data_IF_551143833832
#
_entry.id   IF_551143833832
#
_cell.length_a   1.000
_cell.length_b   1.000
_cell.length_c   1.000
_cell.angle_alpha   90.00
_cell.angle_beta   90.00
_cell.angle_gamma   90.00
#
_symmetry.space_group_name_H-M   'P 1'
#
loop_
_entity.id
_entity.type
_entity.pdbx_description
1 polymer ?
#
# COMPACT_ATOMS: atom_id res chain seq x y z
N UNK A 1 -47.71 -3.55 7.71
CA UNK A 1 -46.89 -2.56 8.32
C UNK A 1 -46.33 -3.34 9.10
N UNK A 2 -45.12 -3.10 9.85
CA UNK A 2 -44.04 -3.91 10.86
C UNK A 2 -43.93 -5.56 9.65
N UNK A 3 -42.97 -5.81 9.66
CA UNK A 3 -41.53 -6.59 10.46
C UNK A 3 -40.35 -6.71 10.08
N UNK A 4 -39.86 -5.25 9.58
CA UNK A 4 -38.23 -5.38 9.87
C UNK A 4 -37.48 -4.81 10.62
N UNK A 5 -37.56 -5.29 11.86
CA UNK A 5 -37.20 -4.92 13.13
C UNK A 5 -35.89 -6.03 13.54
N UNK A 6 -36.37 -7.29 12.43
CA UNK A 6 -35.24 -8.55 13.11
C UNK A 6 -34.35 -9.29 12.29
N UNK A 7 -33.99 -7.83 11.06
CA UNK A 7 -32.76 -8.17 10.81
C UNK A 7 -31.61 -7.04 10.78
N UNK A 8 -31.13 -6.80 12.03
CA UNK A 8 -30.27 -6.54 12.83
C UNK A 8 -29.20 -7.67 12.13
N UNK A 9 -28.66 -7.72 11.02
CA UNK A 9 -27.59 -8.18 11.16
C UNK A 9 -26.11 -7.41 11.95
N UNK A 10 -26.03 -8.09 13.28
CA UNK A 10 -24.51 -7.89 13.66
C UNK A 10 -23.71 -8.78 13.02
N UNK A 11 -23.39 -8.04 12.08
CA UNK A 11 -22.03 -8.27 10.97
C UNK A 11 -21.10 -8.33 12.15
N UNK A 12 -20.79 -9.39 12.32
CA UNK A 12 -19.19 -9.61 12.91
C UNK A 12 -18.20 -8.42 11.96
N UNK A 13 -17.71 -7.21 12.23
CA UNK A 13 -17.46 -6.38 11.41
C UNK A 13 -15.85 -6.91 11.07
N UNK A 14 -15.46 -8.13 11.09
CA UNK A 14 -13.97 -8.62 10.86
C UNK A 14 -14.43 -8.95 9.62
N UNK A 15 -13.20 -7.93 8.46
CA UNK A 15 -13.11 -7.84 7.22
C UNK A 15 -12.54 -9.21 7.41
N UNK A 16 -12.67 -10.25 6.31
CA UNK A 16 -11.58 -10.91 5.68
C UNK A 16 -11.11 -10.15 4.66
N UNK A 17 -9.47 -10.21 5.04
CA UNK A 17 -8.84 -9.51 3.77
C UNK A 17 -8.06 -10.30 3.36
N UNK A 18 -8.26 -11.73 3.20
CA UNK A 18 -7.57 -13.04 2.60
C UNK A 18 -8.18 -13.20 1.53
N UNK A 19 -9.28 -12.53 1.10
CA UNK A 19 -10.31 -12.33 0.14
C UNK A 19 -10.34 -10.97 -1.12
N UNK A 20 -10.33 -10.80 -2.20
CA UNK A 20 -10.37 -9.83 -3.22
C UNK A 20 -11.05 -8.42 -2.71
N UNK A 21 -11.55 -8.77 -1.67
CA UNK A 21 -12.00 -7.43 -0.94
C UNK A 21 -11.10 -6.31 -0.69
N UNK A 22 -10.39 -7.12 -0.02
CA UNK A 22 -8.63 -5.59 -0.04
C UNK A 22 -7.96 -5.31 -0.76
N UNK A 23 -8.32 -5.73 -1.75
CA UNK A 23 -7.61 -5.72 -3.57
C UNK A 23 -7.94 -4.66 -4.23
N UNK A 24 -9.43 -4.57 -3.83
CA UNK A 24 -10.75 -3.74 -4.31
C UNK A 24 -10.92 -2.54 -3.87
N UNK A 25 -10.71 -2.59 -2.51
CA UNK A 25 -10.60 -1.36 -1.79
C UNK A 25 -9.51 -0.51 -2.11
N UNK A 26 -7.89 -1.36 -2.36
CA UNK A 26 -6.72 -0.33 -2.54
C UNK A 26 -6.43 -0.24 -3.90
N UNK A 27 -7.54 -0.72 -4.79
CA UNK A 27 -7.82 -0.14 -5.83
C UNK A 27 -8.55 1.46 -5.95
N UNK A 28 -9.42 1.41 -5.30
CA UNK A 28 -9.90 2.42 -5.03
C UNK A 28 -9.64 3.69 -4.72
N UNK A 29 -9.03 3.35 -2.94
CA UNK A 29 -8.61 4.12 -2.15
C UNK A 29 -7.06 4.10 -1.68
N UNK A 30 -6.21 3.34 -2.51
CA UNK A 30 -4.79 3.28 -1.95
C UNK A 30 -3.95 3.52 -3.01
N UNK A 31 -3.44 3.99 -2.85
CA UNK A 31 -1.81 4.55 -3.60
C UNK A 31 -0.43 3.58 -3.58
N UNK A 32 0.38 2.82 -4.41
CA UNK A 32 1.39 2.56 -4.14
C UNK A 32 2.83 3.82 -4.37
N UNK A 33 3.66 4.29 -3.07
CA UNK A 33 4.61 5.30 -3.40
C UNK A 33 5.91 4.43 -3.23
N UNK A 34 6.41 5.52 -4.27
CA UNK A 34 8.02 5.21 -4.59
C UNK A 34 8.57 6.53 -4.45
N UNK A 35 9.61 6.53 -3.26
CA UNK A 35 10.47 7.97 -3.27
C UNK A 35 12.01 7.74 -2.61
N UNK A 36 12.73 8.29 -3.61
CA UNK A 36 14.40 8.17 -3.48
C UNK A 36 14.43 9.65 -2.17
N UNK A 37 15.08 9.07 -1.07
CA UNK A 37 15.20 10.58 -0.52
C UNK A 37 16.95 10.08 -0.02
N UNK A 38 17.45 11.25 -0.71
CA UNK A 38 19.53 11.53 -0.92
C UNK A 38 19.40 12.51 0.62
N UNK A 39 20.60 12.11 1.24
CA UNK A 39 21.30 12.60 2.39
C UNK A 39 22.56 12.59 2.46
N UNK A 40 23.47 13.56 2.65
CA UNK A 40 25.07 13.38 2.66
C UNK A 40 25.36 12.00 1.64
N UNK A 41 25.16 12.13 0.99
CA UNK A 41 25.69 11.37 -0.37
C UNK A 41 24.86 9.90 -0.07
N UNK A 42 24.15 9.36 0.93
CA UNK A 42 23.17 8.19 1.17
C UNK A 42 21.68 8.42 0.34
N UNK A 43 21.32 7.61 -0.41
CA UNK A 43 20.33 7.69 -1.07
C UNK A 43 19.55 6.38 -0.81
N UNK A 44 18.48 6.64 -0.36
CA UNK A 44 17.04 5.70 0.29
C UNK A 44 16.50 5.64 0.16
N UNK A 45 15.56 4.73 -0.55
CA UNK A 45 14.22 4.53 -1.74
C UNK A 45 13.33 3.99 -0.52
N UNK A 46 12.60 4.74 0.05
CA UNK A 46 11.21 4.54 0.29
C UNK A 46 10.34 4.07 -0.66
N UNK A 47 9.64 2.45 -0.10
CA UNK A 47 8.20 2.63 -0.95
C UNK A 47 7.13 1.70 0.20
N UNK A 48 6.09 1.43 -0.46
CA UNK A 48 5.20 0.60 0.57
C UNK A 48 3.71 1.44 -0.35
N UNK A 49 2.72 1.17 0.54
CA UNK A 49 1.20 1.16 0.04
C UNK A 49 0.88 2.76 1.45
N UNK A 50 -0.17 3.14 0.82
CA UNK A 50 -0.82 4.32 1.51
C UNK A 50 -2.06 4.11 1.18
N UNK A 51 -3.63 4.00 1.97
CA UNK A 51 -4.42 4.19 2.06
C UNK A 51 -5.59 5.30 2.58
N UNK A 52 -6.45 6.23 1.89
CA UNK A 52 -7.41 7.09 2.21
C UNK A 52 -8.44 6.33 2.76
N UNK A 53 -8.67 6.76 3.96
CA UNK A 53 -10.18 6.71 4.45
C UNK A 53 -10.82 7.70 5.17
N UNK A 54 -12.10 7.92 5.40
CA UNK A 54 -12.70 8.59 7.11
C UNK A 54 -13.19 7.60 7.73
N UNK A 55 -13.00 6.07 7.48
CA UNK A 55 -13.57 4.97 8.44
C UNK A 55 -11.68 4.77 8.89
N UNK A 56 -11.45 5.39 10.30
CA UNK A 56 -10.20 5.20 10.94
C UNK A 56 -10.29 3.41 11.33
N UNK A 57 -11.52 3.08 11.90
CA UNK A 57 -11.61 1.55 12.44
C UNK A 57 -10.96 0.75 11.34
N UNK A 58 -11.40 0.43 10.02
CA UNK A 58 -11.05 0.25 9.11
C UNK A 58 -9.91 0.17 9.01
N UNK A 59 -9.05 1.23 8.87
CA UNK A 59 -7.48 1.61 8.91
C UNK A 59 -6.91 0.96 9.91
N UNK A 60 -7.49 0.56 11.12
CA UNK A 60 -6.67 0.09 11.84
C UNK A 60 -6.60 -1.35 11.94
N UNK A 61 -7.86 -2.28 11.74
CA UNK A 61 -7.98 -3.54 10.91
C UNK A 61 -7.22 -3.83 10.20
N UNK A 62 -6.81 -3.10 9.22
CA UNK A 62 -6.00 -3.01 8.19
C UNK A 62 -4.33 -3.16 8.68
N UNK A 63 -4.36 -2.15 9.24
CA UNK A 63 -2.77 -2.18 9.99
C UNK A 63 -2.61 -3.50 10.79
N UNK A 64 -3.45 -3.96 11.24
CA UNK A 64 -3.65 -4.96 12.07
C UNK A 64 -3.25 -6.39 11.06
N UNK A 65 -3.84 -6.40 9.70
CA UNK A 65 -3.56 -7.71 8.94
C UNK A 65 -2.07 -7.18 8.64
N UNK A 66 -1.85 -5.99 7.54
CA UNK A 66 -0.28 -5.52 7.06
C UNK A 66 0.61 -5.15 7.57
N UNK A 67 0.54 -4.85 8.96
CA UNK A 67 1.34 -4.03 9.94
C UNK A 67 1.74 -2.75 9.25
N UNK A 68 2.25 -2.01 9.79
CA UNK A 68 2.14 -0.28 9.07
C UNK A 68 1.50 0.33 10.23
N UNK A 69 1.31 1.85 10.19
CA UNK A 69 1.27 2.72 10.84
C UNK A 69 -0.60 3.66 9.99
N UNK A 70 -1.20 4.14 11.38
CA UNK A 70 -2.41 4.66 10.91
C UNK A 70 -2.44 5.84 11.39
N UNK A 71 -2.22 7.34 11.04
CA UNK A 71 -2.35 8.60 11.12
C UNK A 71 -3.44 9.60 10.82
N UNK A 72 -3.68 10.59 10.87
CA UNK A 72 -4.87 12.31 10.39
C UNK A 72 -3.95 12.73 9.97
N UNK A 73 -4.74 12.72 8.41
CA UNK A 73 -3.94 14.11 7.47
C UNK A 73 -4.64 15.52 7.84
N UNK A 74 -4.00 16.17 8.48
CA UNK A 74 -4.97 17.58 8.90
C UNK A 74 -5.72 18.34 7.51
N UNK A 75 -4.64 18.39 6.51
CA UNK A 75 -4.34 18.70 5.44
C UNK A 75 -5.68 18.51 3.85
N UNK A 76 -6.31 17.42 4.45
CA UNK A 76 -6.94 16.73 3.62
C UNK A 76 -8.75 15.96 4.56
N UNK A 77 -8.48 16.15 5.87
CA UNK A 77 -9.18 16.17 7.05
C UNK A 77 -9.81 14.65 6.83
N UNK A 78 -8.83 13.42 6.36
CA UNK A 78 -9.28 12.28 5.90
C UNK A 78 -7.91 11.17 7.21
N UNK A 79 -8.00 10.00 7.95
CA UNK A 79 -7.27 9.15 8.07
C UNK A 79 -6.53 8.41 6.81
N UNK A 80 -4.86 8.26 7.36
CA UNK A 80 -4.90 7.47 6.02
C UNK A 80 -3.80 6.11 7.01
N UNK A 81 -3.76 5.14 6.21
CA UNK A 81 -2.85 4.00 6.48
C UNK A 81 -2.07 4.34 5.94
N UNK A 82 -0.64 4.14 6.05
CA UNK A 82 0.43 3.61 5.62
C UNK A 82 2.08 2.40 6.19
N UNK A 83 2.30 1.97 5.11
CA UNK A 83 3.52 1.06 5.41
C UNK A 83 4.43 1.50 4.86
N UNK A 84 5.88 0.53 5.51
CA UNK A 84 6.99 0.84 4.70
C UNK A 84 7.62 -0.43 4.50
N UNK A 85 8.94 -0.06 3.57
CA UNK A 85 9.45 -1.44 3.64
C UNK A 85 9.86 -2.56 4.35
N UNK A 86 10.01 -1.77 5.38
CA UNK A 86 10.14 -3.35 6.27
C UNK A 86 9.23 -4.35 6.84
N UNK A 87 7.77 -3.87 6.66
CA UNK A 87 6.55 -4.95 6.64
C UNK A 87 6.02 -5.12 5.50
N UNK A 88 6.85 -4.93 4.15
CA UNK A 88 6.22 -5.41 2.80
C UNK A 88 5.80 -6.71 2.28
N UNK A 89 6.55 -7.44 3.47
CA UNK A 89 5.89 -8.96 2.91
C UNK A 89 4.91 -9.49 2.68
N UNK A 90 4.24 -8.76 3.99
CA UNK A 90 2.18 -9.27 3.82
C UNK A 90 1.95 -8.52 2.55
N UNK A 91 2.67 -7.48 2.25
CA UNK A 91 1.71 -6.90 1.04
C UNK A 91 2.14 -7.37 -0.23
N UNK A 92 3.17 -8.03 -0.50
CA UNK A 92 3.22 -8.66 -1.57
C UNK A 92 3.02 -9.96 -1.33
N UNK A 93 3.20 -10.79 -0.18
CA UNK A 93 2.37 -12.37 -0.18
C UNK A 93 0.44 -11.87 -0.76
N UNK A 94 0.18 -11.08 0.10
CA UNK A 94 -1.23 -10.85 -0.43
C UNK A 94 -1.74 -10.58 -2.20
N UNK A 95 -0.60 -9.78 -2.67
CA UNK A 95 -0.67 -9.70 -3.85
C UNK A 95 0.11 -11.24 -4.89
N UNK A 96 0.48 -12.07 -4.59
CA UNK A 96 0.97 -12.98 -5.10
C UNK A 96 -0.31 -13.47 -5.54
N UNK A 97 -1.27 -13.53 -4.72
CA UNK A 97 -2.88 -14.82 -5.12
C UNK A 97 -3.67 -13.53 -5.00
N UNK A 98 -3.74 -12.27 -5.44
CA UNK A 98 -4.73 -11.21 -6.07
C UNK A 98 -4.46 -10.59 -7.18
N UNK A 99 -5.14 -10.45 -8.21
CA UNK A 99 -5.13 -9.54 -9.11
C UNK A 99 -6.14 -8.45 -9.33
N UNK A 100 -5.11 -6.87 -8.81
CA UNK A 100 -5.74 -5.93 -8.53
C UNK A 100 -6.41 -5.93 -10.16
N UNK A 101 -7.56 -4.89 -10.24
CA UNK A 101 -8.46 -4.56 -11.27
C UNK A 101 -7.63 -3.81 -12.36
N UNK A 102 -7.33 -2.43 -11.47
CA UNK A 102 -6.65 -1.69 -12.40
C UNK A 102 -5.54 -2.09 -12.84
N UNK A 103 -5.48 -1.80 -14.46
CA UNK A 103 -3.91 -1.90 -15.10
C UNK A 103 -2.59 -1.13 -14.52
N UNK A 104 -3.52 0.16 -14.04
CA UNK A 104 -2.59 1.11 -13.10
C UNK A 104 -1.99 0.24 -12.26
N UNK A 105 -2.50 -0.09 -11.10
CA UNK A 105 -2.02 -0.58 -9.98
C UNK A 105 -1.52 -2.20 -9.88
N UNK A 106 -1.48 -3.07 -10.64
CA UNK A 106 -0.94 -4.18 -11.57
C UNK A 106 0.26 -3.45 -11.70
N UNK A 107 0.66 -2.44 -12.69
CA UNK A 107 2.00 -1.93 -13.20
C UNK A 107 2.50 -1.29 -11.99
N UNK A 108 2.20 -0.83 -10.92
CA UNK A 108 3.22 -0.24 -9.68
C UNK A 108 3.41 -1.35 -8.99
N UNK A 109 2.17 -2.34 -8.42
CA UNK A 109 2.91 -3.34 -7.87
C UNK A 109 3.75 -4.54 -8.66
N UNK A 110 4.24 -4.77 -10.06
CA UNK A 110 5.03 -5.09 -10.80
C UNK A 110 6.11 -4.64 -10.67
N UNK A 111 6.62 -3.10 -10.86
CA UNK A 111 7.51 -2.35 -10.10
C UNK A 111 8.10 -2.22 -8.83
N UNK A 112 7.27 -2.42 -7.80
CA UNK A 112 7.15 -2.65 -6.35
C UNK A 112 8.50 -3.84 -6.57
N UNK A 113 7.55 -4.91 -6.61
CA UNK A 113 7.97 -6.40 -6.99
C UNK A 113 9.70 -6.41 -7.74
N UNK A 114 9.78 -5.55 -8.73
CA UNK A 114 11.13 -5.64 -9.55
C UNK A 114 12.28 -4.47 -8.64
N UNK A 115 11.40 -3.41 -8.11
CA UNK A 115 12.69 -3.07 -7.59
C UNK A 115 12.81 -3.62 -5.68
N UNK A 116 12.54 -4.05 -5.11
CA UNK A 116 12.56 -5.16 -4.13
C UNK A 116 13.57 -6.15 -4.37
N UNK A 117 13.19 -6.76 -5.49
CA UNK A 117 13.95 -8.22 -5.59
C UNK A 117 15.41 -7.31 -6.63
N UNK A 118 15.19 -6.33 -6.94
CA UNK A 118 16.85 -5.52 -7.16
C UNK A 118 17.73 -4.96 -6.24
N UNK A 119 16.98 -4.44 -5.45
CA UNK A 119 17.89 -3.77 -3.53
C UNK A 119 17.64 -4.99 -2.97
N UNK A 120 17.10 -6.29 -3.13
CA UNK A 120 17.44 -7.78 -2.35
C UNK A 120 17.31 -7.62 -0.77
N UNK A 121 16.09 -6.46 -0.30
CA UNK A 121 16.20 -5.98 0.37
C UNK A 121 16.65 -4.74 1.09
N UNK A 122 17.79 -4.45 0.47
CA UNK A 122 19.22 -3.27 0.91
C UNK A 122 18.08 -2.07 0.55
N UNK A 123 17.91 -0.78 1.08
CA UNK A 123 17.35 0.00 0.67
C UNK A 123 18.23 1.59 1.04
N UNK A 124 19.70 1.67 1.03
CA UNK A 124 20.85 2.45 0.67
C UNK A 124 20.84 1.44 -1.12
N UNK A 125 21.01 2.63 -1.40
CA UNK A 125 21.62 2.92 -3.21
C UNK A 125 22.80 3.65 -2.93
N UNK A 126 23.49 2.61 -3.98
CA UNK A 126 25.18 3.13 -4.46
C UNK A 126 25.09 3.10 -5.78
N UNK A 127 25.76 3.92 -6.36
CA UNK A 127 25.80 3.74 -7.77
C UNK A 127 25.36 3.35 -8.74
N UNK A 128 25.64 2.00 -9.71
CA UNK A 128 24.80 2.16 -10.44
C UNK A 128 23.39 1.09 -10.45
N UNK A 129 23.58 0.51 -8.61
CA UNK A 129 21.97 0.37 -8.18
C UNK A 129 21.30 2.09 -8.54
N UNK A 130 21.88 2.74 -7.48
CA UNK A 130 20.81 4.07 -7.38
C UNK A 130 20.14 4.21 -8.95
N UNK A 131 21.14 4.45 -9.84
CA UNK A 131 20.83 4.98 -11.46
C UNK A 131 19.52 4.11 -11.63
N UNK A 132 19.76 2.71 -11.89
CA UNK A 132 18.39 2.19 -12.16
C UNK A 132 17.52 1.76 -11.48
N UNK A 133 17.33 2.53 -9.96
CA UNK A 133 16.65 2.74 -9.00
C UNK A 133 15.41 3.75 -9.29
N UNK A 134 16.45 4.74 -10.02
CA UNK A 134 15.97 6.05 -10.00
C UNK A 134 15.26 6.23 -11.63
N UNK A 135 15.81 5.67 -12.33
CA UNK A 135 15.08 5.35 -13.72
C UNK A 135 13.64 4.56 -13.04
N UNK A 136 13.40 3.44 -12.76
CA UNK A 136 12.67 2.52 -12.40
C UNK A 136 11.43 4.46 -11.65
N UNK A 137 11.82 4.49 -10.59
CA UNK A 137 11.14 5.34 -9.84
C UNK A 137 10.74 6.69 -10.81
N UNK A 138 11.44 7.55 -11.42
CA UNK A 138 10.77 7.99 -12.78
C UNK A 138 9.98 7.88 -13.51
N UNK A 139 10.00 6.64 -14.07
CA UNK A 139 9.30 5.92 -14.85
C UNK A 139 7.76 6.05 -14.27
N UNK A 140 7.73 5.44 -13.16
CA UNK A 140 6.14 5.26 -12.75
C UNK A 140 5.70 6.81 -12.40
N UNK A 141 6.14 7.55 -11.45
CA UNK A 141 5.98 8.47 -11.36
C UNK A 141 5.65 9.70 -12.87
N UNK A 142 5.91 9.00 -13.89
CA UNK A 142 5.02 9.76 -15.08
C UNK A 142 4.25 9.30 -15.44
N UNK A 143 3.99 8.24 -15.11
CA UNK A 143 2.04 7.19 -15.64
C UNK A 143 1.32 7.76 -14.40
N UNK A 144 1.57 8.45 -13.09
CA UNK A 144 0.50 9.04 -12.39
C UNK A 144 0.00 9.91 -12.74
#
# INVERSE_FOLDING_TARGET
MNDYKGLLLVLDETYDFYNTWLAGYIDANGDFFFRIDSKNDIHTIYMGLIIFSNNDELLHQIKSFLGGYVDFNNNINKYYYKSYHDEYLNIIHIYDNINFISEKKRRELIYMKAIHHTTKGRFDLHGLLFLKISRFVNKINKYK
#
